data_IF_926686326711
#
_entry.id   IF_926686326711
#
_cell.length_a   1.000
_cell.length_b   1.000
_cell.length_c   1.000
_cell.angle_alpha   90.00
_cell.angle_beta   90.00
_cell.angle_gamma   90.00
#
_symmetry.space_group_name_H-M   'P 1'
#
loop_
_entity.id
_entity.type
_entity.pdbx_description
1 polymer ?
#
# COMPACT_ATOMS: atom_id res chain seq x y z
N UNK A 1 -7.22 22.29 26.34
CA UNK A 1 -7.04 20.55 25.65
C UNK A 1 -7.34 20.21 24.80
N UNK A 2 -7.21 20.14 23.53
CA UNK A 2 -7.47 20.22 22.05
C UNK A 2 -7.73 18.40 22.11
N UNK A 3 -8.87 18.18 21.25
CA UNK A 3 -8.78 16.68 21.57
C UNK A 3 -8.71 16.34 19.79
N UNK A 4 -7.22 15.95 19.51
CA UNK A 4 -7.37 15.25 18.35
C UNK A 4 -8.00 13.88 17.85
N UNK A 5 -8.74 14.38 16.67
CA UNK A 5 -9.83 13.23 16.34
C UNK A 5 -8.84 11.86 15.31
N UNK A 6 -8.92 11.51 15.91
CA UNK A 6 -7.78 10.24 15.40
C UNK A 6 -8.45 9.67 13.70
N UNK A 7 -7.60 9.64 12.43
CA UNK A 7 -8.53 9.06 11.45
C UNK A 7 -8.71 7.32 12.02
N UNK A 8 -9.28 7.48 11.38
CA UNK A 8 -10.12 5.78 11.67
C UNK A 8 -8.88 4.91 10.67
N UNK A 9 -7.82 4.02 10.77
CA UNK A 9 -7.60 3.29 9.98
C UNK A 9 -8.36 2.49 9.54
N UNK A 10 -7.89 2.51 7.62
CA UNK A 10 -8.41 1.25 7.13
C UNK A 10 -7.68 0.50 5.94
N UNK A 11 -7.83 -0.90 6.02
CA UNK A 11 -7.13 -1.82 5.19
C UNK A 11 -8.10 -2.44 4.13
N UNK A 12 -7.34 -2.65 2.85
CA UNK A 12 -7.82 -3.25 1.86
C UNK A 12 -6.95 -4.37 1.57
N UNK A 13 -7.40 -5.27 0.48
CA UNK A 13 -6.59 -6.42 0.32
C UNK A 13 -6.79 -6.34 -1.28
N UNK A 14 -5.53 -6.26 -2.27
CA UNK A 14 -6.02 -5.87 -3.33
C UNK A 14 -5.33 -7.40 -4.33
N UNK A 15 -6.28 -8.12 -5.14
CA UNK A 15 -5.41 -9.05 -5.96
C UNK A 15 -5.32 -8.69 -6.81
N UNK A 16 -4.34 -8.95 -8.14
CA UNK A 16 -3.90 -8.32 -9.65
C UNK A 16 -3.56 -9.79 -10.07
N UNK A 17 -3.71 -10.07 -11.29
CA UNK A 17 -3.65 -10.91 -12.15
C UNK A 17 -3.14 -9.96 -13.53
N UNK A 18 -2.79 -11.13 -14.27
CA UNK A 18 -1.93 -10.96 -15.40
C UNK A 18 -0.16 -10.78 -15.17
N UNK A 19 0.36 -10.26 -16.05
CA UNK A 19 1.69 -10.26 -16.49
C UNK A 19 2.32 -9.00 -15.08
N UNK A 20 2.76 -9.32 -13.92
CA UNK A 20 2.69 -9.23 -12.65
C UNK A 20 4.37 -9.54 -12.47
N UNK A 21 5.32 -10.74 -12.95
CA UNK A 21 6.39 -10.80 -12.33
C UNK A 21 7.50 -10.61 -13.69
N UNK A 22 8.98 -10.34 -13.58
CA UNK A 22 9.68 -9.82 -14.25
C UNK A 22 9.61 -8.89 -14.36
N UNK A 23 8.71 -7.72 -14.28
CA UNK A 23 8.14 -5.94 -14.66
C UNK A 23 8.75 -5.14 -13.71
N UNK A 24 8.88 -5.30 -12.58
CA UNK A 24 9.43 -4.75 -11.53
C UNK A 24 8.20 -4.25 -11.14
N UNK A 25 7.04 -4.75 -10.71
CA UNK A 25 5.95 -4.43 -10.14
C UNK A 25 5.75 -4.01 -8.58
N UNK A 26 7.15 -5.20 -8.12
CA UNK A 26 6.84 -4.80 -6.38
C UNK A 26 7.52 -3.84 -5.96
N UNK A 27 8.95 -3.46 -6.59
CA UNK A 27 9.35 -2.19 -6.17
C UNK A 27 8.86 -0.68 -6.80
N UNK A 28 7.44 -0.80 -7.53
CA UNK A 28 6.42 0.31 -8.17
C UNK A 28 5.66 0.25 -6.93
N UNK A 29 4.78 -1.21 -6.55
CA UNK A 29 3.77 -0.94 -5.58
C UNK A 29 4.64 -0.42 -3.94
N UNK A 30 5.57 -0.67 -3.81
CA UNK A 30 6.76 -0.51 -2.45
C UNK A 30 7.07 1.27 -2.67
N UNK A 31 7.03 1.74 -3.63
CA UNK A 31 7.75 3.46 -3.48
C UNK A 31 6.18 4.01 -3.63
N UNK A 32 5.12 3.71 -3.99
CA UNK A 32 3.54 4.20 -4.26
C UNK A 32 3.41 4.48 -2.40
N UNK A 33 3.60 2.84 -2.07
CA UNK A 33 3.47 3.09 -0.81
C UNK A 33 3.17 4.02 0.13
N UNK A 34 5.33 4.39 0.26
CA UNK A 34 5.83 5.27 0.76
C UNK A 34 5.43 6.85 0.37
N UNK A 35 5.22 7.05 -1.02
CA UNK A 35 4.66 8.20 -1.40
C UNK A 35 3.69 8.49 -0.85
N UNK A 36 2.55 7.75 -0.46
CA UNK A 36 0.93 7.79 -0.21
C UNK A 36 1.17 7.62 1.33
N UNK A 37 2.17 7.60 2.23
CA UNK A 37 2.49 7.39 3.77
C UNK A 37 1.45 5.90 4.17
N UNK A 38 1.30 4.75 2.84
CA UNK A 38 0.82 3.74 3.37
C UNK A 38 1.43 2.59 4.30
N UNK A 39 0.94 1.96 4.64
CA UNK A 39 1.13 0.69 5.43
C UNK A 39 1.07 -0.52 4.92
N UNK A 40 1.74 -1.86 5.13
CA UNK A 40 1.66 -3.13 4.40
C UNK A 40 2.17 -3.82 3.76
N UNK A 41 1.61 -4.68 2.91
CA UNK A 41 2.81 -5.78 2.31
C UNK A 41 2.05 -6.19 0.63
N UNK A 42 3.52 -6.39 -0.02
CA UNK A 42 3.10 -6.29 -1.37
C UNK A 42 4.08 -8.09 -1.62
N UNK A 43 3.01 -9.29 -1.95
CA UNK A 43 3.88 -10.75 -2.12
C UNK A 43 3.12 -11.32 -3.36
N UNK A 44 4.09 -12.04 -4.41
CA UNK A 44 3.77 -12.85 -5.60
C UNK A 44 3.24 -14.17 -4.77
#
# INVERSE_FOLDING_TARGET
MVRVRTKRKSCIKIIISGIVQGVGFRPFIYRLAIEEGLSGFVRN
#
